data_IF_601892631672
#
_entry.id   IF_601892631672
#
_cell.length_a   1.000
_cell.length_b   1.000
_cell.length_c   1.000
_cell.angle_alpha   90.00
_cell.angle_beta   90.00
_cell.angle_gamma   90.00
#
_symmetry.space_group_name_H-M   'P 1'
#
loop_
_entity.id
_entity.type
_entity.pdbx_description
1 polymer ?
#
# COMPACT_ATOMS: atom_id res chain seq x y z
N UNK A 1 -10.53 -5.04 -13.20
CA UNK A 1 -11.10 -6.37 -13.24
C UNK A 1 -11.27 -7.07 -11.84
N UNK A 2 -10.25 -6.41 -11.14
CA UNK A 2 -10.60 -7.11 -9.03
C UNK A 2 -11.28 -6.49 -8.60
N UNK A 3 -12.59 -5.65 -9.45
CA UNK A 3 -13.42 -4.92 -8.09
C UNK A 3 -14.30 -5.90 -8.68
N UNK A 4 -14.48 -6.88 -9.33
CA UNK A 4 -16.13 -7.86 -9.45
C UNK A 4 -15.53 -8.94 -9.03
N UNK A 5 -14.38 -9.20 -9.12
CA UNK A 5 -14.70 -10.60 -7.59
C UNK A 5 -13.86 -11.94 -8.71
N UNK A 6 -13.42 -11.66 -9.64
CA UNK A 6 -12.62 -12.17 -11.12
C UNK A 6 -11.89 -12.68 -10.40
N UNK A 7 -10.96 -13.51 -10.08
CA UNK A 7 -9.43 -13.78 -9.80
C UNK A 7 -8.37 -13.81 -10.54
N UNK A 8 -7.31 -13.38 -10.51
CA UNK A 8 -6.52 -12.78 -11.18
C UNK A 8 -5.32 -13.66 -10.92
N UNK A 9 -4.61 -14.37 -12.02
CA UNK A 9 -3.86 -14.54 -12.33
C UNK A 9 -2.32 -13.83 -12.57
N UNK A 10 -1.38 -13.62 -12.07
CA UNK A 10 -0.51 -12.70 -12.11
C UNK A 10 1.11 -13.31 -13.02
N UNK A 11 1.23 -12.80 -13.78
CA UNK A 11 2.99 -13.64 -14.94
C UNK A 11 3.62 -12.27 -14.75
N UNK A 12 5.06 -13.35 -14.18
CA UNK A 12 5.69 -12.30 -14.21
C UNK A 12 7.23 -12.03 -15.38
N UNK A 13 7.33 -10.89 -15.79
CA UNK A 13 7.41 -10.29 -16.85
C UNK A 13 9.33 -10.07 -16.46
N UNK A 14 9.61 -9.52 -15.05
CA UNK A 14 10.81 -9.36 -14.58
C UNK A 14 11.49 -10.33 -13.74
N UNK A 15 11.76 -9.64 -12.75
CA UNK A 15 12.54 -10.07 -11.59
C UNK A 15 10.76 -10.62 -10.49
N UNK A 16 11.19 -11.54 -9.97
CA UNK A 16 10.43 -12.21 -9.35
C UNK A 16 9.65 -11.34 -8.24
N UNK A 17 8.46 -10.97 -7.82
CA UNK A 17 7.72 -10.33 -7.11
C UNK A 17 6.56 -11.28 -6.29
N UNK A 18 6.18 -10.47 -4.50
CA UNK A 18 4.89 -11.34 -4.57
C UNK A 18 3.22 -11.51 -4.89
N UNK A 19 3.22 -10.76 -5.82
CA UNK A 19 1.77 -10.77 -6.63
C UNK A 19 1.77 -11.79 -7.90
N UNK A 20 3.57 -12.53 -8.71
CA UNK A 20 3.75 -13.12 -9.65
C UNK A 20 4.64 -13.97 -9.60
N UNK A 21 4.21 -15.20 -9.47
CA UNK A 21 5.01 -16.57 -9.18
C UNK A 21 5.21 -17.15 -10.19
N UNK A 22 4.40 -16.37 -11.67
CA UNK A 22 4.69 -17.90 -13.27
C UNK A 22 5.56 -16.76 -13.83
N UNK A 23 6.67 -17.53 -14.42
CA UNK A 23 7.61 -16.95 -15.13
C UNK A 23 7.25 -17.38 -16.17
N UNK A 24 7.44 -16.77 -17.34
CA UNK A 24 7.00 -17.06 -19.37
C UNK A 24 6.64 -17.53 -19.72
N UNK A 25 8.12 -19.01 -19.12
CA UNK A 25 8.33 -20.19 -19.92
C UNK A 25 7.09 -21.19 -19.41
N UNK A 26 7.01 -20.63 -17.77
CA UNK A 26 6.11 -21.89 -17.31
C UNK A 26 4.37 -21.65 -17.16
N UNK A 27 4.36 -20.55 -18.10
CA UNK A 27 2.76 -19.95 -18.27
C UNK A 27 1.71 -21.08 -18.99
N UNK A 28 2.57 -21.70 -19.90
CA UNK A 28 1.58 -22.74 -20.25
C UNK A 28 1.21 -24.07 -19.60
N UNK A 29 2.14 -24.61 -18.47
CA UNK A 29 2.18 -25.64 -17.87
C UNK A 29 1.45 -25.07 -16.67
N UNK A 30 1.46 -23.84 -16.46
CA UNK A 30 1.00 -23.48 -14.75
C UNK A 30 -0.99 -22.88 -15.29
N UNK A 31 -0.71 -22.45 -16.47
CA UNK A 31 -2.22 -22.32 -17.00
C UNK A 31 -3.11 -23.61 -17.21
N UNK A 32 -2.41 -24.43 -17.50
CA UNK A 32 -3.11 -25.77 -17.54
C UNK A 32 -3.53 -26.30 -16.33
N UNK A 33 -2.95 -26.59 -15.57
CA UNK A 33 -3.33 -26.69 -13.86
C UNK A 33 -4.52 -25.83 -13.05
N UNK A 34 -4.05 -24.43 -13.64
CA UNK A 34 -5.56 -23.48 -13.09
C UNK A 34 -6.52 -23.98 -13.98
N UNK A 35 -6.77 -24.07 -15.25
CA UNK A 35 -8.07 -24.47 -16.13
C UNK A 35 -8.69 -25.60 -15.42
N UNK A 36 -7.85 -26.76 -14.91
CA UNK A 36 -7.54 -28.04 -14.36
C UNK A 36 -8.20 -27.82 -12.72
N UNK A 37 -8.45 -26.72 -12.43
CA UNK A 37 -8.87 -26.55 -10.92
C UNK A 37 -7.63 -26.71 -9.62
N UNK A 38 -6.68 -26.45 -10.12
CA UNK A 38 -4.83 -26.54 -9.46
C UNK A 38 -4.48 -25.98 -9.05
N UNK A 39 -5.03 -24.75 -8.32
CA UNK A 39 -4.71 -23.56 -7.50
C UNK A 39 -4.83 -23.28 -6.27
N UNK A 40 -4.22 -22.47 -5.25
CA UNK A 40 -4.42 -21.66 -4.52
C UNK A 40 -5.30 -20.16 -4.81
N UNK A 41 -6.00 -19.65 -3.73
CA UNK A 41 -6.22 -18.24 -4.03
C UNK A 41 -6.31 -17.83 -2.35
N UNK A 42 -5.53 -16.50 -2.39
CA UNK A 42 -5.30 -16.11 -1.52
C UNK A 42 -6.14 -14.32 -1.70
N UNK A 43 -6.15 -13.82 -0.54
CA UNK A 43 -7.35 -12.51 -0.55
C UNK A 43 -6.09 -11.73 -0.17
N UNK A 44 -6.27 -10.29 -1.12
CA UNK A 44 -5.30 -9.42 -1.12
C UNK A 44 -6.55 -7.74 -0.91
N UNK A 45 -5.99 -7.41 0.34
CA UNK A 45 -7.17 -6.29 0.61
C UNK A 45 -6.50 -4.90 -0.80
N UNK A 46 -7.55 -3.86 -0.67
CA UNK A 46 -7.68 -2.61 -1.65
C UNK A 46 -7.64 -1.18 0.01
N UNK A 47 -6.64 -0.60 -0.31
CA UNK A 47 -6.52 0.62 0.74
C UNK A 47 -7.46 1.60 -0.06
N UNK A 48 -8.35 2.33 0.63
CA UNK A 48 -9.16 3.57 -0.21
C UNK A 48 -9.09 4.34 0.53
N UNK A 49 -8.59 5.65 0.01
CA UNK A 49 -8.50 6.79 0.51
C UNK A 49 -9.28 7.79 -0.50
N UNK A 50 -9.02 9.04 0.89
CA UNK A 50 -10.16 10.13 0.46
C UNK A 50 -9.81 11.25 1.17
N UNK A 51 -9.85 12.12 0.96
CA UNK A 51 -9.91 13.53 1.30
C UNK A 51 -11.42 13.73 1.87
N UNK A 52 -11.28 14.18 3.30
CA UNK A 52 -12.29 14.48 4.11
C UNK A 52 -13.12 15.60 3.44
N UNK A 53 -14.71 15.54 3.57
CA UNK A 53 -15.36 16.85 2.55
C UNK A 53 -15.25 16.41 0.97
N UNK A 54 -14.53 15.74 0.40
CA UNK A 54 -14.66 15.82 -1.25
C UNK A 54 -15.46 14.23 -1.02
N UNK A 55 -15.93 13.99 -2.39
CA UNK A 55 -16.78 12.96 -2.89
C UNK A 55 -15.95 11.62 -3.23
N UNK A 56 -14.70 11.87 -3.91
CA UNK A 56 -14.11 11.15 -4.53
C UNK A 56 -13.34 10.23 -3.81
N UNK A 57 -13.25 9.14 -3.85
CA UNK A 57 -12.40 8.00 -3.47
C UNK A 57 -11.49 7.19 -3.94
N UNK A 58 -10.70 6.89 -3.70
CA UNK A 58 -9.05 6.45 -4.65
C UNK A 58 -9.12 5.19 -3.90
N UNK A 59 -8.56 4.10 -5.07
CA UNK A 59 -7.75 2.79 -4.12
C UNK A 59 -6.77 2.34 -4.67
N UNK A 60 -6.22 1.49 -3.53
CA UNK A 60 -4.74 1.11 -4.07
C UNK A 60 -4.34 0.26 -3.56
N UNK A 61 -4.07 -1.11 -4.27
CA UNK A 61 -3.58 -2.52 -4.15
C UNK A 61 -1.94 -2.21 -3.13
N UNK A 62 -1.19 -1.61 -3.14
CA UNK A 62 -0.05 -1.56 -2.73
C UNK A 62 0.07 -0.35 -1.84
N UNK A 63 0.17 0.68 -2.04
CA UNK A 63 0.27 1.95 -1.38
C UNK A 63 -0.50 3.14 -1.44
N UNK A 64 -0.56 4.08 -0.35
CA UNK A 64 -1.51 5.21 -0.84
C UNK A 64 -0.39 6.07 0.08
N UNK A 65 0.22 7.50 -0.67
CA UNK A 65 1.33 7.65 -0.15
C UNK A 65 1.03 9.11 -0.21
N UNK A 66 1.01 9.89 1.04
CA UNK A 66 1.31 11.37 1.21
C UNK A 66 2.63 12.21 1.07
N UNK A 67 2.81 13.06 0.17
CA UNK A 67 4.26 13.70 0.01
C UNK A 67 4.41 14.66 -0.10
N UNK A 68 5.42 15.31 -0.14
CA UNK A 68 5.75 16.92 -0.56
C UNK A 68 5.25 17.09 -1.98
N UNK A 69 5.66 16.53 -2.83
CA UNK A 69 6.16 16.64 -4.56
C UNK A 69 6.96 17.42 -4.98
N UNK A 70 7.94 17.76 -4.11
CA UNK A 70 9.05 18.34 -4.30
C UNK A 70 10.00 17.56 -2.98
N UNK A 71 11.51 17.62 -3.95
CA UNK A 71 12.67 17.24 -3.44
C UNK A 71 12.99 18.16 -2.11
N UNK A 72 13.28 17.77 -1.10
CA UNK A 72 14.10 18.29 0.49
C UNK A 72 12.84 18.72 0.76
N UNK A 73 11.77 19.00 0.66
CA UNK A 73 10.79 19.81 1.32
C UNK A 73 9.82 18.85 2.04
N UNK A 74 10.02 19.37 3.49
CA UNK A 74 9.16 18.48 4.57
C UNK A 74 7.83 19.00 4.51
N UNK A 75 7.05 17.95 4.69
CA UNK A 75 5.27 18.02 4.85
C UNK A 75 5.34 17.77 6.58
N UNK A 76 4.61 18.34 7.57
CA UNK A 76 4.31 18.64 8.86
C UNK A 76 2.87 17.92 8.94
N UNK A 77 2.48 16.64 9.38
CA UNK A 77 1.34 16.30 9.66
C UNK A 77 1.17 15.66 11.10
N UNK A 78 -0.12 15.39 11.45
CA UNK A 78 -0.81 14.61 12.66
C UNK A 78 -1.10 13.15 11.61
N UNK A 79 -0.77 12.33 12.12
CA UNK A 79 -1.55 11.27 12.26
C UNK A 79 -2.75 10.45 13.61
N UNK A 80 -3.58 9.96 12.84
CA UNK A 80 -4.23 9.56 14.05
C UNK A 80 -4.87 8.41 13.66
N UNK A 81 -5.12 7.38 14.46
CA UNK A 81 -5.99 5.79 14.29
C UNK A 81 -7.01 5.37 15.26
N UNK A 82 -7.66 5.26 14.15
CA UNK A 82 -9.30 5.24 14.93
C UNK A 82 -9.89 6.55 15.46
N UNK A 83 -9.55 7.72 15.20
CA UNK A 83 -9.73 9.16 15.77
C UNK A 83 -8.40 9.47 16.92
N UNK A 84 -7.88 8.43 17.49
CA UNK A 84 -6.98 8.62 18.28
C UNK A 84 -5.64 9.05 17.96
N UNK A 85 -4.99 10.32 18.44
CA UNK A 85 -4.02 11.00 18.20
C UNK A 85 -2.80 9.58 18.24
N UNK A 86 -1.86 9.66 17.26
CA UNK A 86 -0.69 8.71 17.32
C UNK A 86 0.45 9.79 17.68
N UNK A 87 0.82 10.49 16.76
CA UNK A 87 1.93 11.29 16.73
C UNK A 87 2.14 12.74 15.44
N UNK A 88 3.01 13.37 16.29
CA UNK A 88 3.15 14.39 14.45
C UNK A 88 3.93 13.99 14.40
N UNK A 89 4.13 14.32 13.40
CA UNK A 89 5.73 14.13 12.15
C UNK A 89 6.14 15.55 11.27
N UNK A 90 7.41 15.77 10.98
CA UNK A 90 7.76 16.16 9.81
C UNK A 90 8.74 15.12 9.05
N UNK A 91 8.52 15.17 7.63
CA UNK A 91 8.96 13.96 6.99
C UNK A 91 9.05 14.39 5.42
N UNK A 92 9.38 13.88 4.77
CA UNK A 92 9.52 14.04 3.13
C UNK A 92 7.63 13.47 2.60
N UNK A 93 7.40 12.32 3.79
CA UNK A 93 6.22 12.28 3.61
C UNK A 93 5.83 10.96 4.62
N UNK A 94 4.34 10.16 4.20
CA UNK A 94 4.08 8.98 4.65
C UNK A 94 3.43 8.24 3.44
N UNK A 95 4.02 6.99 3.42
CA UNK A 95 3.41 5.96 3.40
C UNK A 95 2.94 4.82 4.06
N UNK A 96 1.38 4.64 3.67
CA UNK A 96 0.33 3.57 4.11
C UNK A 96 0.46 2.74 2.88
N UNK A 97 1.06 1.35 3.79
CA UNK A 97 1.19 0.27 2.41
C UNK A 97 0.19 -1.04 3.00
N UNK A 98 -0.41 -1.89 2.75
CA UNK A 98 -1.15 -3.06 2.45
C UNK A 98 0.25 -3.92 2.97
N UNK A 99 -0.22 -5.16 3.64
CA UNK A 99 0.79 -6.39 3.25
C UNK A 99 1.51 -6.55 2.00
N UNK A 100 0.70 -6.77 0.85
CA UNK A 100 0.90 -7.01 -0.39
C UNK A 100 1.68 -5.83 -0.92
N UNK A 101 1.71 -4.42 -0.51
CA UNK A 101 2.92 -2.93 -0.66
C UNK A 101 3.67 -3.07 0.21
N UNK A 102 4.29 -3.54 1.09
CA UNK A 102 5.09 -4.03 1.92
C UNK A 102 6.58 -4.18 1.36
N UNK A 103 6.32 -4.93 -0.07
CA UNK A 103 7.34 -5.56 -0.64
C UNK A 103 7.40 -4.71 -1.72
N UNK A 104 6.94 -3.15 -2.30
CA UNK A 104 6.75 -2.31 -3.22
C UNK A 104 7.47 -1.08 -2.64
N UNK A 105 6.80 0.19 -2.86
CA UNK A 105 7.65 1.47 -2.60
C UNK A 105 7.79 1.85 -1.03
N UNK A 106 7.20 0.73 -0.34
CA UNK A 106 7.29 0.92 1.17
C UNK A 106 8.64 0.29 1.50
N UNK A 107 9.11 -0.80 0.61
CA UNK A 107 10.48 -1.87 0.50
C UNK A 107 11.63 -1.03 0.45
N UNK A 108 11.61 -0.21 -0.37
CA UNK A 108 12.44 1.11 -1.00
C UNK A 108 13.11 2.25 -0.02
N UNK A 109 11.93 2.78 1.03
CA UNK A 109 11.84 3.43 2.00
C UNK A 109 11.95 2.79 3.63
N UNK A 110 12.85 1.39 3.50
CA UNK A 110 12.94 0.22 4.01
C UNK A 110 12.13 0.19 5.23
N UNK A 111 10.95 0.08 5.28
CA UNK A 111 9.76 -0.19 5.56
C UNK A 111 9.64 -1.78 5.77
N UNK A 112 8.92 -2.32 7.34
CA UNK A 112 8.94 -3.41 7.01
C UNK A 112 8.12 -4.66 5.82
N UNK A 113 8.66 -5.51 6.34
CA UNK A 113 8.50 -6.88 5.22
C UNK A 113 7.11 -7.50 5.58
N UNK A 114 5.83 -7.79 5.16
CA UNK A 114 4.87 -8.47 5.92
C UNK A 114 4.00 -9.27 5.13
N UNK A 115 4.19 -10.68 5.51
CA UNK A 115 3.96 -11.60 4.77
C UNK A 115 2.40 -11.10 4.60
N UNK A 116 1.88 -11.61 3.27
CA UNK A 116 0.76 -11.34 2.71
C UNK A 116 -0.31 -11.36 3.04
N UNK A 117 0.26 -12.91 4.37
CA UNK A 117 -1.31 -13.44 5.09
C UNK A 117 -1.67 -13.08 6.34
N UNK A 118 -0.96 -11.51 6.55
CA UNK A 118 -1.09 -11.11 7.94
C UNK A 118 -1.95 -9.84 7.51
N UNK A 119 -3.01 -9.90 8.02
CA UNK A 119 -3.84 -8.62 8.20
C UNK A 119 -3.82 -7.07 9.14
N UNK A 120 -2.90 -6.92 8.40
CA UNK A 120 -1.67 -5.75 8.42
C UNK A 120 -1.87 -4.01 7.56
N UNK A 121 -1.97 -3.29 7.98
CA UNK A 121 -1.16 -2.37 7.16
C UNK A 121 -0.19 -1.98 7.77
N UNK A 122 0.96 -0.70 7.50
CA UNK A 122 1.84 -0.38 7.43
C UNK A 122 2.07 1.26 7.49
N UNK A 123 2.50 1.77 8.44
CA UNK A 123 2.61 3.17 8.12
C UNK A 123 4.15 3.79 8.26
N UNK A 124 4.83 4.16 7.32
CA UNK A 124 6.31 4.28 7.11
C UNK A 124 6.89 5.73 6.46
N UNK A 125 7.36 6.30 7.69
CA UNK A 125 7.68 7.87 7.78
C UNK A 125 8.42 8.21 6.70
N UNK A 126 8.76 8.61 5.81
CA UNK A 126 9.42 8.86 4.25
C UNK A 126 10.67 9.67 4.82
N UNK A 127 11.59 9.27 5.49
CA UNK A 127 12.72 10.57 5.29
C UNK A 127 12.26 11.44 6.51
N UNK A 128 12.15 10.75 8.07
CA UNK A 128 11.51 11.70 8.51
C UNK A 128 12.86 12.62 9.51
N UNK A 129 12.44 13.71 10.32
CA UNK A 129 13.41 14.47 10.94
C UNK A 129 13.89 13.88 12.43
N UNK A 130 12.80 13.35 12.93
CA UNK A 130 13.21 12.75 14.26
C UNK A 130 13.95 11.58 14.08
N UNK A 131 14.95 11.55 14.41
CA UNK A 131 15.67 9.53 14.40
C UNK A 131 14.57 9.05 15.00
N UNK A 132 14.08 9.00 15.98
CA UNK A 132 12.95 8.03 16.44
C UNK A 132 12.14 7.56 15.55
N UNK A 133 11.96 8.06 14.62
CA UNK A 133 10.67 7.79 13.75
C UNK A 133 10.97 6.58 13.49
N UNK A 134 9.92 5.46 13.73
CA UNK A 134 10.04 3.82 12.73
C UNK A 134 8.64 3.67 12.08
N UNK A 135 8.42 2.67 11.31
CA UNK A 135 7.30 1.95 10.85
C UNK A 135 6.68 1.67 11.87
N UNK A 136 5.43 2.01 11.48
CA UNK A 136 4.38 1.45 12.46
C UNK A 136 3.44 0.58 12.00
N UNK A 137 3.45 -0.72 12.29
CA UNK A 137 2.12 -2.11 11.56
C UNK A 137 1.17 -2.19 12.72
N UNK A 138 -0.41 -1.56 12.11
CA UNK A 138 -1.37 -1.63 12.76
C UNK A 138 -1.99 -2.90 11.89
N UNK A 139 -3.42 -3.20 12.97
CA UNK A 139 -4.78 -4.23 11.91
C UNK A 139 -4.77 -3.53 10.82
N UNK A 140 -5.44 -4.19 9.46
CA UNK A 140 -6.06 -3.79 8.23
C UNK A 140 -7.45 -3.05 8.69
N UNK A 141 -7.86 -3.65 9.72
CA UNK A 141 -9.02 -3.14 10.11
C UNK A 141 -9.25 -1.21 10.51
N UNK A 142 -8.43 -0.94 11.26
CA UNK A 142 -8.07 0.14 11.76
C UNK A 142 -8.04 1.60 10.40
N UNK A 143 -9.13 2.12 11.05
CA UNK A 143 -8.82 3.49 9.84
C UNK A 143 -8.28 4.70 10.30
N UNK A 144 -7.07 5.09 9.01
CA UNK A 144 -5.97 6.41 9.54
C UNK A 144 -6.47 7.44 8.82
N UNK A 145 -6.55 8.17 9.91
CA UNK A 145 -6.64 9.69 9.25
C UNK A 145 -4.96 10.47 9.18
N UNK A 146 -5.04 11.33 8.23
CA UNK A 146 -3.43 12.21 8.29
C UNK A 146 -4.11 13.71 8.42
N UNK A 147 -3.73 14.54 9.11
CA UNK A 147 -4.16 15.93 8.69
C UNK A 147 -2.81 16.36 8.61
N UNK A 148 -2.81 17.57 7.35
CA UNK A 148 -1.51 18.55 7.29
C UNK A 148 -1.73 19.20 7.63
N UNK A 149 -0.59 19.98 7.98
CA UNK A 149 0.21 21.07 9.10
C UNK A 149 0.73 22.15 8.14
N UNK A 150 0.29 23.57 8.96
CA UNK A 150 1.55 24.54 8.67
C UNK A 150 1.82 24.75 7.39
N UNK A 151 1.13 25.12 6.51
CA UNK A 151 0.79 25.66 4.74
C UNK A 151 1.86 24.66 3.93
N UNK A 152 1.80 23.62 4.66
CA UNK A 152 2.59 22.56 3.82
C UNK A 152 1.28 22.17 2.27
N UNK A 153 2.04 22.26 1.50
CA UNK A 153 1.74 21.95 0.12
C UNK A 153 2.49 20.09 -0.28
N UNK A 154 0.79 19.21 0.25
CA UNK A 154 1.11 17.74 0.18
C UNK A 154 0.11 17.22 -1.14
N UNK A 155 1.26 16.00 -1.53
CA UNK A 155 0.56 15.08 -2.63
C UNK A 155 -0.01 14.11 -1.94
N UNK A 156 -1.20 13.10 -2.62
CA UNK A 156 -1.72 12.38 -2.80
C UNK A 156 -1.38 11.58 -3.93
N UNK A 157 -0.90 10.16 -3.80
CA UNK A 157 -0.66 9.26 -5.45
C UNK A 157 -1.09 7.90 -4.69
N UNK A 158 -1.95 7.19 -4.74
CA UNK A 158 -2.00 6.16 -5.10
C UNK A 158 -1.17 4.65 -5.89
N UNK A 159 -1.02 3.32 -5.86
CA UNK A 159 0.25 2.54 -6.56
C UNK A 159 1.25 3.74 -7.53
N UNK A 160 1.59 4.47 -7.30
CA UNK A 160 2.13 5.73 -7.85
C UNK A 160 1.51 6.11 -9.16
N UNK A 161 0.22 6.16 -8.82
CA UNK A 161 -0.47 7.34 -10.04
C UNK A 161 -1.92 8.13 -9.57
N UNK A 162 -2.05 8.88 -9.72
CA UNK A 162 -2.17 9.83 -9.49
C UNK A 162 -1.96 10.73 -8.45
N UNK A 163 -2.13 12.30 -8.41
CA UNK A 163 -1.33 13.36 -8.02
C UNK A 163 -2.70 13.96 -7.31
N UNK A 164 -3.28 13.92 -6.39
CA UNK A 164 -4.22 15.17 -5.75
C UNK A 164 -3.70 15.51 -4.71
N UNK A 165 -3.52 17.34 -5.12
CA UNK A 165 -3.09 18.05 -3.42
C UNK A 165 -3.78 18.21 -2.60
N UNK A 166 -3.21 18.06 -1.75
CA UNK A 166 -3.86 18.06 0.05
C UNK A 166 -3.66 19.37 0.43
N UNK A 167 -4.26 20.37 0.59
CA UNK A 167 -3.74 21.34 1.20
C UNK A 167 -3.95 21.56 2.80
N UNK A 168 -2.92 22.25 3.53
CA UNK A 168 -3.15 22.83 4.80
C UNK A 168 -4.39 22.97 5.92
N UNK A 169 -4.67 21.94 6.45
CA UNK A 169 -5.45 21.44 7.01
C UNK A 169 -6.65 20.78 6.70
N UNK A 170 -6.89 19.89 5.62
CA UNK A 170 -7.71 19.07 5.03
C UNK A 170 -6.96 17.98 5.41
N UNK A 171 -7.40 16.74 6.05
CA UNK A 171 -7.53 15.63 6.31
C UNK A 171 -7.48 14.47 5.37
N UNK A 172 -6.44 13.78 5.12
CA UNK A 172 -6.83 12.74 4.47
C UNK A 172 -7.18 11.35 5.01
N UNK A 173 -8.20 10.03 4.73
CA UNK A 173 -8.93 9.43 5.46
C UNK A 173 -8.55 8.03 4.37
N UNK A 174 -7.76 6.89 5.12
CA UNK A 174 -7.18 5.53 4.28
C UNK A 174 -8.14 4.40 5.51
N UNK A 175 -8.52 3.85 4.89
CA UNK A 175 -8.87 2.64 5.52
C UNK A 175 -8.99 1.37 4.78
N UNK A 176 -9.42 -0.20 4.76
CA UNK A 176 -9.28 -0.81 3.85
C UNK A 176 -10.68 -0.92 2.73
N UNK A 177 -10.47 -0.96 1.96
CA UNK A 177 -11.85 -0.78 1.19
C UNK A 177 -12.65 -2.17 1.29
N UNK A 178 -14.40 -1.79 0.84
CA UNK A 178 -15.29 -3.21 1.21
C UNK A 178 -14.67 -4.12 0.35
N UNK A 179 -13.97 -4.08 -0.88
CA UNK A 179 -13.90 -4.83 -1.94
C UNK A 179 -12.50 -5.19 -1.52
N UNK A 180 -12.15 -6.19 -1.95
CA UNK A 180 -10.92 -6.88 -1.96
C UNK A 180 -10.02 -7.28 -3.35
N UNK A 181 -9.01 -8.24 -3.49
CA UNK A 181 -9.11 -9.22 -4.66
C UNK A 181 -8.62 -10.24 -4.13
N UNK A 182 -9.37 -11.26 -4.99
CA UNK A 182 -8.62 -12.89 -5.13
C UNK A 182 -7.64 -12.61 -6.30
N UNK A 183 -6.32 -13.12 -5.62
CA UNK A 183 -5.16 -13.11 -6.18
C UNK A 183 -4.81 -15.13 -6.41
N UNK A 184 -4.94 -15.86 -7.42
CA UNK A 184 -4.16 -17.32 -7.57
C UNK A 184 -2.83 -16.72 -7.70
N UNK A 185 -2.72 -18.01 -6.58
CA UNK A 185 -1.35 -18.70 -6.26
C UNK A 185 -1.23 -19.96 -6.41
N UNK A 186 0.18 -20.14 -7.14
CA UNK A 186 0.43 -21.91 -7.32
C UNK A 186 1.05 -22.07 -6.34
N UNK A 187 2.17 -21.41 -5.62
CA UNK A 187 3.29 -21.78 -4.79
C UNK A 187 3.49 -21.18 -3.45
N UNK A 188 4.09 -21.60 -2.77
CA UNK A 188 4.18 -20.82 -1.41
C UNK A 188 5.18 -19.55 -1.23
N UNK A 189 4.82 -19.38 -0.12
CA UNK A 189 5.92 -17.66 -0.25
C UNK A 189 7.36 -18.14 -0.41
N UNK A 190 8.12 -17.74 -1.50
CA UNK A 190 9.49 -16.97 -1.74
C UNK A 190 9.70 -15.90 -1.14
N UNK A 191 10.52 -15.28 -0.78
CA UNK A 191 11.23 -13.94 -0.23
C UNK A 191 11.53 -13.53 -1.79
N UNK A 192 11.37 -12.23 -2.12
CA UNK A 192 12.81 -11.80 -3.18
C UNK A 192 14.23 -11.91 -3.19
N UNK A 193 15.10 -13.20 -3.43
CA UNK A 193 16.34 -12.86 -3.21
C UNK A 193 16.68 -12.11 -3.62
N UNK A 194 17.52 -11.11 -3.46
CA UNK A 194 18.59 -9.90 -3.69
C UNK A 194 19.53 -10.71 -4.44
N UNK A 195 19.83 -10.93 -6.18
CA UNK A 195 20.99 -11.31 -6.07
C UNK A 195 21.32 -9.60 -7.20
#
# INVERSE_FOLDING_TARGET
FGFHGIPILGINLGKLGFLTDIPPEDLTSELTKVIGGNFVTDERIFLEAKIKGKKETFKALNEVVLHSGSIAQLIEYDLFIDNEFVYRQKADGLIVSTSTGSTAYSLSGNGAIISPEVKAISLMPMFPHSLNARTLVTSHEKKISVKVKNNSKAYLSMDSHDNLKVTSGEEVMIQKASQGLTSVSYTHLTLPTTD
#
